data_IF_215985380397
#
_entry.id   IF_215985380397
#
_cell.length_a   1.000
_cell.length_b   1.000
_cell.length_c   1.000
_cell.angle_alpha   90.00
_cell.angle_beta   90.00
_cell.angle_gamma   90.00
#
_symmetry.space_group_name_H-M   'P 1'
#
loop_
_entity.id
_entity.type
_entity.pdbx_description
1 polymer ?
#
# COMPACT_ATOMS: atom_id res chain seq x y z
N UNK A 1 5.32 -17.03 1.71
CA UNK A 1 5.74 -15.86 2.48
C UNK A 1 6.90 -15.18 1.39
N UNK A 2 6.82 -14.43 0.99
CA UNK A 2 7.54 -13.76 -0.06
C UNK A 2 9.09 -13.91 0.35
N UNK A 3 10.03 -13.69 -1.09
CA UNK A 3 11.35 -14.27 -1.30
C UNK A 3 12.12 -12.69 -0.96
N UNK A 4 11.50 -11.71 -1.21
CA UNK A 4 12.19 -10.64 -1.52
C UNK A 4 11.51 -9.34 -1.04
N UNK A 5 11.70 -8.31 -0.32
CA UNK A 5 10.43 -6.96 -0.79
C UNK A 5 10.47 -6.80 -2.51
N UNK A 6 10.69 -7.07 -3.43
CA UNK A 6 10.28 -7.15 -5.13
C UNK A 6 9.42 -7.80 -5.09
N UNK A 7 9.37 -9.18 -4.65
CA UNK A 7 8.06 -10.20 -4.39
C UNK A 7 7.03 -9.50 -4.01
N UNK A 8 7.26 -9.06 -2.25
CA UNK A 8 6.33 -8.79 -1.74
C UNK A 8 5.55 -7.57 -2.34
N UNK A 9 5.91 -6.40 -3.05
CA UNK A 9 5.47 -5.35 -3.76
C UNK A 9 4.63 -5.89 -4.93
N UNK A 10 5.63 -6.60 -5.84
CA UNK A 10 5.07 -7.33 -6.59
C UNK A 10 3.57 -8.00 -6.61
N UNK A 11 3.96 -8.89 -5.36
CA UNK A 11 2.32 -9.73 -5.19
C UNK A 11 1.32 -8.06 -4.50
N UNK A 12 1.43 -7.60 -3.68
CA UNK A 12 0.82 -6.86 -3.08
C UNK A 12 0.16 -5.52 -4.14
N UNK A 13 1.05 -5.21 -4.91
CA UNK A 13 0.78 -4.37 -5.86
C UNK A 13 -0.45 -4.85 -7.30
N UNK A 14 0.07 -5.99 -7.43
CA UNK A 14 -0.91 -7.10 -8.40
C UNK A 14 -2.32 -7.43 -7.71
N UNK A 15 -2.68 -7.25 -6.19
CA UNK A 15 -3.79 -7.61 -5.25
C UNK A 15 -4.57 -6.09 -4.78
N UNK A 16 -3.83 -5.13 -4.57
CA UNK A 16 -4.39 -4.19 -3.71
C UNK A 16 -4.38 -2.94 -4.58
N UNK A 17 -3.44 -2.65 -6.02
CA UNK A 17 -3.49 -1.36 -6.40
C UNK A 17 -4.97 -1.27 -7.44
N UNK A 18 -5.26 0.01 -6.92
CA UNK A 18 -6.89 0.82 -6.97
C UNK A 18 -7.86 0.03 -6.55
N UNK A 19 -7.40 -0.53 -5.43
CA UNK A 19 -8.39 -0.71 -4.22
C UNK A 19 -8.27 0.36 -3.35
N UNK A 20 -9.39 0.71 -2.58
CA UNK A 20 -9.88 2.10 -1.37
C UNK A 20 -8.68 2.93 -1.59
N UNK A 21 -8.67 3.66 -2.49
CA UNK A 21 -8.03 4.81 -2.66
C UNK A 21 -6.56 4.53 -3.42
N UNK A 22 -6.00 3.10 -2.92
CA UNK A 22 -4.91 3.00 -3.27
C UNK A 22 -4.01 2.74 -4.62
N UNK A 23 -3.07 3.96 -5.35
CA UNK A 23 -2.95 4.75 -6.43
C UNK A 23 -1.25 4.00 -6.87
N UNK A 24 -0.67 3.57 -5.52
CA UNK A 24 0.73 3.39 -5.64
C UNK A 24 1.12 2.27 -5.10
N UNK A 25 1.96 1.48 -5.28
CA UNK A 25 3.17 0.83 -4.24
C UNK A 25 4.04 0.73 -4.45
N UNK A 26 5.07 1.15 -3.13
CA UNK A 26 6.92 1.23 -3.62
C UNK A 26 7.44 0.31 -2.53
N UNK A 27 8.65 0.52 -2.60
CA UNK A 27 9.46 -0.23 -1.74
C UNK A 27 10.43 0.83 -0.99
N UNK A 28 10.65 0.89 0.31
CA UNK A 28 11.35 1.52 1.46
C UNK A 28 12.94 0.34 1.38
N UNK A 29 13.29 0.79 0.80
CA UNK A 29 14.38 -0.16 1.24
C UNK A 29 15.38 -0.39 2.81
N UNK A 30 15.22 1.37 3.25
CA UNK A 30 16.11 1.65 4.22
C UNK A 30 15.43 1.24 5.47
N UNK A 31 13.94 1.06 5.77
CA UNK A 31 12.75 0.27 6.32
C UNK A 31 12.73 -1.02 6.19
N UNK A 32 13.39 -1.83 4.92
CA UNK A 32 12.51 -2.97 4.64
C UNK A 32 10.86 -3.29 4.61
N UNK A 33 10.38 -2.15 4.30
CA UNK A 33 9.04 -2.00 3.98
C UNK A 33 8.35 -1.76 2.60
N UNK A 34 7.21 -2.59 2.44
CA UNK A 34 6.45 -1.75 1.16
C UNK A 34 5.46 -0.78 1.94
N UNK A 35 5.55 0.13 1.10
CA UNK A 35 4.68 1.57 1.21
C UNK A 35 3.41 1.63 -0.10
N UNK A 36 2.21 2.07 0.78
CA UNK A 36 1.03 1.79 -0.28
C UNK A 36 0.90 2.87 -0.09
N UNK A 37 0.65 4.16 -1.47
CA UNK A 37 0.65 5.36 -1.64
C UNK A 37 -0.54 5.43 -1.69
N UNK A 38 -1.88 6.18 -0.83
CA UNK A 38 -3.11 5.45 -0.61
C UNK A 38 -4.11 7.47 -0.77
N UNK A 39 -4.87 7.51 -1.41
CA UNK A 39 -5.29 9.24 -1.74
C UNK A 39 -6.25 9.59 -0.47
N UNK A 40 -6.40 10.54 0.43
CA UNK A 40 -6.62 10.98 1.38
C UNK A 40 -7.72 11.11 1.01
N UNK A 41 -8.58 10.92 -0.25
CA UNK A 41 -10.21 11.81 -0.33
C UNK A 41 -11.00 10.30 -0.19
N UNK A 42 -10.66 9.63 -0.04
CA UNK A 42 -11.35 8.04 0.36
C UNK A 42 -12.48 8.26 1.13
N UNK A 43 -13.46 7.72 1.15
CA UNK A 43 -14.54 7.55 1.77
C UNK A 43 -14.27 7.31 3.03
N UNK A 44 -15.21 7.25 4.33
CA UNK A 44 -15.02 6.34 6.00
C UNK A 44 -15.08 5.49 5.57
N UNK A 45 -15.65 4.63 4.56
CA UNK A 45 -15.85 3.35 4.13
C UNK A 45 -15.15 2.75 3.44
N UNK A 46 -14.17 3.55 2.50
CA UNK A 46 -12.94 2.94 2.11
C UNK A 46 -11.94 3.39 3.13
N UNK A 47 -11.82 4.01 4.41
CA UNK A 47 -10.82 3.97 4.62
C UNK A 47 -10.80 2.58 6.08
N UNK A 48 -12.41 2.18 5.96
CA UNK A 48 -12.50 0.96 6.96
C UNK A 48 -11.64 0.20 6.36
N UNK A 49 -12.05 -0.29 4.87
CA UNK A 49 -11.59 -1.32 4.11
C UNK A 49 -10.21 -1.50 4.16
N UNK A 50 -9.28 0.04 3.78
CA UNK A 50 -8.17 0.36 4.13
C UNK A 50 -7.62 0.08 4.84
N UNK A 51 -8.26 -0.31 6.00
CA UNK A 51 -7.29 -0.80 7.32
C UNK A 51 -7.14 -2.31 7.30
N UNK A 52 -8.53 -3.17 7.02
CA UNK A 52 -8.51 -4.30 7.00
C UNK A 52 -7.11 -4.83 5.59
N UNK A 53 -7.59 -3.94 4.70
CA UNK A 53 -6.51 -4.52 3.81
C UNK A 53 -4.92 -4.61 4.33
N UNK A 54 -4.61 -3.06 4.68
CA UNK A 54 -2.99 -3.17 5.46
C UNK A 54 -2.90 -3.83 6.17
N UNK A 55 -3.79 -4.48 6.98
CA UNK A 55 -3.35 -5.85 7.98
C UNK A 55 -3.41 -6.99 7.17
N UNK A 56 -4.26 -7.66 6.09
CA UNK A 56 -4.44 -8.60 5.31
C UNK A 56 -2.70 -8.58 4.80
N UNK A 57 -2.36 -7.50 4.10
CA UNK A 57 -1.02 -6.70 3.10
C UNK A 57 0.00 -7.29 4.59
N UNK A 58 0.35 -6.95 5.59
CA UNK A 58 1.46 -6.99 6.77
C UNK A 58 1.23 -8.24 7.00
N UNK A 59 0.46 -9.62 7.17
CA UNK A 59 0.63 -10.94 7.08
C UNK A 59 0.78 -11.18 5.71
N UNK A 60 0.83 -11.03 4.59
CA UNK A 60 1.65 -11.51 3.16
C UNK A 60 3.03 -10.88 3.60
N UNK A 61 2.75 -9.58 3.81
CA UNK A 61 4.51 -9.17 2.99
C UNK A 61 5.62 -9.83 4.02
N UNK A 62 4.89 -10.73 5.30
CA UNK A 62 6.10 -10.97 6.52
C UNK A 62 7.34 -11.89 5.71
N UNK A 63 8.33 -11.31 5.97
CA UNK A 63 8.73 -10.39 7.21
C UNK A 63 8.87 -9.07 7.00
N UNK A 64 8.48 -8.51 6.00
CA UNK A 64 8.58 -7.04 5.47
C UNK A 64 7.72 -5.81 6.12
N UNK A 65 7.90 -5.17 6.49
CA UNK A 65 7.07 -3.79 6.93
C UNK A 65 6.05 -3.83 6.15
N UNK A 66 4.75 -2.37 6.56
CA UNK A 66 3.87 -2.04 5.26
C UNK A 66 3.78 -0.80 6.26
N UNK A 67 4.02 0.04 5.43
CA UNK A 67 3.06 1.39 5.62
C UNK A 67 2.48 1.72 4.90
N UNK A 68 1.85 2.86 4.95
CA UNK A 68 1.08 3.21 4.27
C UNK A 68 0.85 4.97 4.26
N UNK A 69 0.83 5.68 3.43
CA UNK A 69 1.39 6.98 2.91
C UNK A 69 0.13 7.77 2.39
N UNK A 70 -0.82 8.33 3.25
CA UNK A 70 -2.12 8.74 2.65
C UNK A 70 -1.61 10.21 2.48
N UNK A 71 -2.18 10.55 1.16
CA UNK A 71 -1.57 12.26 0.43
C UNK A 71 -2.82 12.54 -0.16
N UNK A 72 -3.26 13.70 -0.28
CA UNK A 72 -4.08 14.23 -0.94
C UNK A 72 -3.34 14.08 -2.66
N UNK A 73 -3.90 13.29 -3.75
CA UNK A 73 -3.07 13.07 -4.96
C UNK A 73 -3.05 14.48 -5.33
N UNK A 74 -1.53 14.74 -5.42
CA UNK A 74 -1.34 16.12 -6.28
C UNK A 74 -1.69 15.99 -7.84
N UNK A 75 -2.64 16.43 -7.98
CA UNK A 75 -3.03 16.21 -9.44
C UNK A 75 -1.92 17.44 -10.21
N UNK A 76 -0.59 17.17 -10.62
CA UNK A 76 0.23 17.49 -11.66
C UNK A 76 -0.54 17.43 -12.43
N UNK A 77 -1.65 18.25 -13.39
CA UNK A 77 -2.30 18.49 -14.50
C UNK A 77 -2.46 20.10 -14.78
N UNK A 78 -1.31 20.99 -14.60
CA UNK A 78 -1.51 22.24 -14.90
C UNK A 78 -1.21 22.40 -16.81
#
# INVERSE_FOLDING_TARGET
MPQSLEDAKSKLSAKYLGKCGVHGVGIVRDQQAVRFEVDERVTEVERELLGKLLDEARQEAHPFKVIANIEPRANTYQ
#
